data_IF_784455550920
#
_entry.id   IF_784455550920
#
_cell.length_a   1.000
_cell.length_b   1.000
_cell.length_c   1.000
_cell.angle_alpha   90.00
_cell.angle_beta   90.00
_cell.angle_gamma   90.00
#
_symmetry.space_group_name_H-M   'P 1'
#
loop_
_entity.id
_entity.type
_entity.pdbx_description
1 polymer ?
#
# COMPACT_ATOMS: atom_id res chain seq x y z
N UNK A 1 -42.79 41.55 32.30
CA UNK A 1 -42.44 41.05 30.89
C UNK A 1 -40.82 40.55 30.33
N UNK A 2 -40.23 41.11 30.67
CA UNK A 2 -38.52 40.96 30.73
C UNK A 2 -37.68 39.90 30.93
N UNK A 3 -38.48 38.67 31.96
CA UNK A 3 -37.70 37.94 32.59
C UNK A 3 -37.86 36.73 31.54
N UNK A 4 -39.12 36.47 30.95
CA UNK A 4 -39.37 35.58 29.68
C UNK A 4 -38.37 35.60 28.90
N UNK A 5 -38.09 37.16 28.11
CA UNK A 5 -37.39 36.87 26.48
C UNK A 5 -35.90 36.43 27.42
N UNK A 6 -35.36 36.22 28.05
CA UNK A 6 -33.90 36.11 28.59
C UNK A 6 -33.89 34.98 28.40
N UNK A 7 -34.53 33.81 29.26
CA UNK A 7 -34.45 32.29 29.27
C UNK A 7 -34.67 31.51 28.26
N UNK A 8 -35.26 32.29 26.87
CA UNK A 8 -35.79 31.70 25.44
C UNK A 8 -34.07 31.65 24.77
N UNK A 9 -33.58 32.88 25.27
CA UNK A 9 -32.58 33.05 24.45
C UNK A 9 -31.24 32.55 24.88
N UNK A 10 -31.25 31.97 26.39
CA UNK A 10 -29.87 31.23 26.82
C UNK A 10 -30.54 29.50 26.38
N UNK A 11 -32.13 29.17 26.07
CA UNK A 11 -32.20 27.96 25.37
C UNK A 11 -31.59 27.82 24.60
N UNK A 12 -32.13 29.01 23.34
CA UNK A 12 -31.98 28.73 21.91
C UNK A 12 -29.73 29.03 21.43
N UNK A 13 -29.41 29.68 22.79
CA UNK A 13 -28.04 29.74 22.64
C UNK A 13 -27.03 28.12 23.18
N UNK A 14 -28.24 26.89 23.59
CA UNK A 14 -27.33 25.84 24.01
C UNK A 14 -27.85 24.91 23.28
N UNK A 15 -28.98 25.25 22.15
CA UNK A 15 -29.15 24.25 20.56
C UNK A 15 -28.10 24.33 19.50
N UNK A 16 -27.80 25.35 19.80
CA UNK A 16 -26.97 26.47 18.04
C UNK A 16 -25.46 25.69 17.80
N UNK A 17 -24.75 25.42 18.59
CA UNK A 17 -23.22 24.80 18.75
C UNK A 17 -23.03 23.68 19.04
N UNK A 18 -23.99 22.48 18.79
CA UNK A 18 -23.22 20.96 18.56
C UNK A 18 -23.64 21.00 16.88
N UNK A 19 -22.69 21.52 16.27
CA UNK A 19 -22.13 20.58 15.15
C UNK A 19 -21.71 19.28 15.37
N UNK A 20 -22.69 18.21 15.70
CA UNK A 20 -22.23 16.94 15.79
C UNK A 20 -21.17 16.76 14.92
N UNK A 21 -19.83 16.68 15.25
CA UNK A 21 -18.66 16.27 14.39
C UNK A 21 -19.33 15.10 13.98
N UNK A 22 -20.02 15.30 12.61
CA UNK A 22 -20.11 13.39 11.88
C UNK A 22 -19.04 12.49 11.81
N UNK A 23 -19.56 11.43 12.92
CA UNK A 23 -18.18 10.89 13.34
C UNK A 23 -17.91 9.76 11.51
N UNK A 24 -16.82 10.15 10.90
CA UNK A 24 -16.39 9.66 9.72
C UNK A 24 -15.95 8.31 9.98
N UNK A 25 -17.19 7.39 9.40
CA UNK A 25 -16.89 5.83 9.77
C UNK A 25 -15.75 5.50 8.13
N UNK A 26 -15.26 4.81 8.44
CA UNK A 26 -13.96 4.60 7.89
C UNK A 26 -14.82 3.34 6.36
N UNK A 27 -14.30 3.82 5.42
CA UNK A 27 -14.81 3.02 3.83
C UNK A 27 -13.67 2.37 3.29
N UNK A 28 -14.41 1.60 2.36
CA UNK A 28 -12.83 0.66 1.60
C UNK A 28 -13.11 1.53 0.05
N UNK A 29 -12.42 1.24 -0.22
CA UNK A 29 -11.71 1.34 -2.32
C UNK A 29 -11.19 -0.32 -2.48
N UNK A 30 -12.09 -0.64 -3.35
CA UNK A 30 -11.57 -1.76 -4.40
C UNK A 30 -9.93 -1.72 -4.67
N UNK A 31 -8.98 -2.90 -4.23
CA UNK A 31 -7.76 -2.79 -4.98
C UNK A 31 -8.22 -3.79 -6.02
N UNK A 32 -7.42 -3.77 -7.24
CA UNK A 32 -7.20 -4.75 -8.04
C UNK A 32 -5.82 -5.69 -8.40
N UNK A 33 -5.54 -7.02 -8.34
CA UNK A 33 -3.94 -8.13 -8.08
C UNK A 33 -3.77 -8.05 -9.91
N UNK A 34 -2.80 -7.54 -10.22
CA UNK A 34 -2.54 -8.13 -11.50
C UNK A 34 -1.58 -8.87 -11.67
N UNK A 35 -1.39 -10.09 -12.50
CA UNK A 35 0.13 -10.68 -12.87
C UNK A 35 0.42 -9.75 -14.23
N UNK A 36 1.45 -9.36 -14.18
CA UNK A 36 2.44 -8.62 -15.44
C UNK A 36 3.47 -9.74 -15.41
N UNK A 37 4.11 -10.58 -15.29
CA UNK A 37 4.75 -11.11 -15.30
C UNK A 37 4.28 -12.45 -15.99
N UNK A 38 4.80 -13.72 -16.58
CA UNK A 38 4.69 -14.67 -17.15
C UNK A 38 3.98 -15.43 -16.31
N UNK A 39 3.22 -16.86 -16.21
CA UNK A 39 2.90 -18.17 -15.69
C UNK A 39 4.16 -18.46 -14.69
N UNK A 40 5.03 -18.45 -15.46
CA UNK A 40 6.53 -19.30 -14.69
C UNK A 40 7.30 -18.70 -14.04
N UNK A 41 7.26 -17.09 -14.22
CA UNK A 41 7.89 -15.80 -13.54
C UNK A 41 7.05 -14.78 -13.15
N UNK A 42 5.72 -14.74 -12.33
CA UNK A 42 4.87 -14.07 -12.43
C UNK A 42 5.40 -12.97 -11.43
N UNK A 43 4.82 -11.41 -12.02
CA UNK A 43 5.27 -10.59 -11.27
C UNK A 43 3.74 -9.98 -10.70
N UNK A 44 3.39 -9.74 -9.49
CA UNK A 44 2.29 -8.75 -9.22
C UNK A 44 2.22 -7.09 -8.97
N UNK A 45 1.44 -6.37 -9.34
CA UNK A 45 1.16 -5.25 -9.06
C UNK A 45 -0.28 -5.10 -8.95
N UNK A 46 -0.06 -3.78 -8.01
CA UNK A 46 -1.40 -3.61 -7.83
C UNK A 46 -2.36 -2.87 -8.17
N UNK A 47 -3.46 -2.28 -8.29
CA UNK A 47 -4.23 -1.68 -9.48
C UNK A 47 -5.12 -0.56 -8.51
N UNK A 48 -5.85 0.46 -8.73
CA UNK A 48 -7.04 1.37 -8.18
C UNK A 48 -7.58 1.67 -9.03
N UNK A 49 -8.78 1.44 -9.77
CA UNK A 49 -9.93 1.73 -10.39
C UNK A 49 -10.43 3.29 -9.87
N UNK A 50 -10.18 4.31 -10.91
CA UNK A 50 -10.77 5.63 -10.52
C UNK A 50 -11.34 6.41 -11.50
N UNK A 51 -11.96 7.27 -11.21
CA UNK A 51 -12.65 8.56 -12.47
C UNK A 51 -11.73 9.69 -12.28
N UNK A 52 -10.69 10.66 -12.98
CA UNK A 52 -10.36 11.61 -12.76
C UNK A 52 -10.71 12.93 -14.11
N UNK A 53 -11.77 13.52 -13.36
CA UNK A 53 -12.45 14.34 -14.23
C UNK A 53 -12.12 15.07 -15.57
N UNK A 54 -10.51 15.23 -15.35
CA UNK A 54 -10.25 15.72 -16.84
C UNK A 54 -9.27 15.11 -17.72
N UNK A 55 -9.55 13.93 -17.41
CA UNK A 55 -8.86 12.49 -18.22
C UNK A 55 -10.32 12.33 -19.01
N UNK A 56 -9.87 12.76 -20.77
CA UNK A 56 -11.03 12.64 -21.49
C UNK A 56 -10.63 11.60 -22.68
N UNK A 57 -11.02 10.38 -23.13
CA UNK A 57 -10.23 9.98 -24.58
C UNK A 57 -10.98 9.46 -25.21
N UNK A 58 -12.37 9.88 -24.88
CA UNK A 58 -13.90 9.60 -25.91
C UNK A 58 -14.38 8.41 -25.70
N UNK A 59 -13.56 7.65 -24.71
CA UNK A 59 -14.09 6.27 -24.29
C UNK A 59 -15.99 6.84 -23.87
N UNK A 60 -16.93 5.89 -23.38
CA UNK A 60 -17.83 5.88 -22.73
C UNK A 60 -17.98 5.32 -21.17
N UNK A 61 -16.02 4.93 -20.73
CA UNK A 61 -16.01 4.51 -19.41
C UNK A 61 -15.27 5.52 -19.00
N UNK A 62 -15.73 6.19 -17.71
CA UNK A 62 -14.94 7.51 -17.02
C UNK A 62 -14.02 6.84 -15.67
N UNK A 63 -13.91 5.04 -15.74
CA UNK A 63 -13.32 4.50 -14.70
C UNK A 63 -11.52 3.95 -15.55
N UNK A 64 -10.64 4.22 -15.13
CA UNK A 64 -9.40 3.39 -15.50
C UNK A 64 -8.40 3.35 -14.28
N UNK A 65 -7.51 2.25 -14.82
CA UNK A 65 -6.81 1.80 -13.57
C UNK A 65 -5.40 2.72 -13.30
N UNK A 66 -5.15 2.97 -12.21
CA UNK A 66 -4.25 3.43 -12.16
C UNK A 66 -3.16 2.54 -11.09
N UNK A 67 -1.89 2.19 -11.27
CA UNK A 67 -0.97 1.60 -10.23
C UNK A 67 -1.13 1.92 -8.61
N UNK A 68 -1.23 1.08 -7.80
CA UNK A 68 -1.67 1.94 -6.28
C UNK A 68 0.03 1.33 -5.48
N UNK A 69 0.78 2.10 -5.97
CA UNK A 69 1.99 2.44 -5.09
C UNK A 69 2.09 3.33 -3.87
N UNK A 70 2.96 2.51 -3.06
CA UNK A 70 2.85 3.19 -1.29
C UNK A 70 4.40 3.72 -1.81
N UNK A 71 4.70 3.13 -1.83
CA UNK A 71 6.51 3.69 -2.36
C UNK A 71 6.20 5.04 -2.78
N UNK A 72 6.06 5.66 -4.22
CA UNK A 72 6.10 6.29 -4.79
C UNK A 72 4.94 7.60 -4.36
N UNK A 73 5.39 8.83 -4.66
CA UNK A 73 4.68 9.90 -4.44
C UNK A 73 4.07 10.64 -5.66
N UNK A 74 2.99 11.21 -5.32
CA UNK A 74 1.96 12.23 -6.50
C UNK A 74 0.94 10.97 -7.39
N UNK A 75 0.60 11.68 -7.54
CA UNK A 75 -0.69 11.16 -8.55
C UNK A 75 -0.51 11.22 -10.19
N UNK A 76 -0.02 10.42 -10.89
CA UNK A 76 0.34 11.22 -12.64
C UNK A 76 -1.02 10.10 -13.39
N UNK A 77 -1.35 10.74 -13.79
CA UNK A 77 -2.61 9.87 -15.32
C UNK A 77 -2.63 10.63 -16.77
N UNK A 78 -2.63 9.62 -17.30
CA UNK A 78 -3.12 9.58 -18.41
C UNK A 78 -4.47 9.76 -19.38
N UNK A 79 -4.83 9.88 -20.16
CA UNK A 79 -4.40 10.84 -21.21
C UNK A 79 -4.17 12.69 -20.74
N UNK A 80 -3.37 13.20 -20.81
CA UNK A 80 -2.95 14.42 -21.11
C UNK A 80 -3.98 15.21 -22.44
N UNK A 81 -4.86 15.71 -22.31
CA UNK A 81 -5.55 16.91 -23.28
C UNK A 81 -4.95 18.18 -23.08
N UNK A 82 -4.49 19.15 -24.07
CA UNK A 82 -4.12 19.86 -24.39
C UNK A 82 -5.15 21.00 -24.18
N UNK A 83 -6.32 21.06 -24.21
CA UNK A 83 -7.21 21.47 -23.65
C UNK A 83 -7.61 21.67 -22.40
N UNK A 84 -7.05 21.35 -21.27
CA UNK A 84 -6.73 21.64 -20.13
C UNK A 84 -6.13 22.45 -19.20
N UNK A 85 -6.58 23.55 -18.16
CA UNK A 85 -6.03 24.62 -17.90
C UNK A 85 -4.54 23.98 -16.93
N UNK A 86 -3.12 24.28 -17.61
CA UNK A 86 -2.53 23.36 -17.16
C UNK A 86 -1.67 24.34 -15.95
N UNK A 87 -1.15 24.57 -14.52
CA UNK A 87 -0.36 25.30 -13.74
C UNK A 87 0.76 25.30 -13.98
N UNK A 88 1.31 24.18 -14.68
CA UNK A 88 2.66 24.28 -14.57
C UNK A 88 3.14 22.89 -15.11
N UNK A 89 4.45 22.86 -15.49
CA UNK A 89 5.31 21.49 -15.97
C UNK A 89 6.11 20.64 -15.08
N UNK A 90 5.65 19.43 -15.08
CA UNK A 90 6.31 18.42 -14.35
C UNK A 90 7.13 17.36 -14.84
N UNK A 91 8.54 17.37 -13.81
CA UNK A 91 9.46 16.06 -14.32
C UNK A 91 9.47 15.09 -13.46
N UNK A 92 9.36 13.86 -13.38
CA UNK A 92 9.27 12.86 -12.21
C UNK A 92 10.75 11.97 -13.34
N UNK A 93 11.59 11.60 -12.78
CA UNK A 93 12.61 10.22 -12.79
C UNK A 93 11.78 9.23 -11.72
N UNK A 94 11.25 8.21 -12.33
CA UNK A 94 10.99 7.14 -11.38
C UNK A 94 12.22 5.81 -11.18
N UNK A 95 11.88 5.31 -10.02
CA UNK A 95 12.66 4.00 -9.64
C UNK A 95 13.02 3.10 -10.75
N UNK A 96 12.02 3.17 -11.60
CA UNK A 96 11.91 2.13 -12.99
C UNK A 96 13.24 3.05 -14.00
N UNK A 97 13.79 4.04 -13.75
CA UNK A 97 14.75 4.74 -14.84
C UNK A 97 13.59 5.12 -15.96
N UNK A 98 12.60 5.25 -15.82
CA UNK A 98 11.71 5.99 -16.94
C UNK A 98 11.61 7.51 -16.57
N UNK A 99 11.66 8.41 -16.82
CA UNK A 99 11.37 9.86 -16.67
C UNK A 99 10.32 10.66 -17.52
N UNK A 100 9.20 11.03 -16.90
CA UNK A 100 7.88 11.46 -17.12
C UNK A 100 8.18 13.32 -17.38
N UNK A 101 7.09 13.88 -18.03
CA UNK A 101 6.93 14.36 -18.41
C UNK A 101 5.17 15.02 -17.94
N UNK A 102 4.73 15.45 -16.97
CA UNK A 102 3.57 15.81 -16.89
C UNK A 102 2.85 17.44 -17.08
N UNK A 103 1.26 17.84 -17.11
CA UNK A 103 1.02 18.73 -16.88
C UNK A 103 0.36 19.34 -15.67
N UNK A 104 0.01 20.08 -14.68
CA UNK A 104 -0.63 19.78 -13.44
C UNK A 104 -1.49 20.17 -13.98
N UNK A 105 -2.66 19.62 -12.85
CA UNK A 105 -4.33 19.75 -13.30
C UNK A 105 -4.69 20.28 -11.69
N UNK A 106 -6.00 20.81 -11.98
CA UNK A 106 -6.28 20.67 -10.70
C UNK A 106 -8.17 20.13 -10.52
N UNK A 107 -8.17 19.06 -10.64
CA UNK A 107 -9.24 18.23 -10.88
C UNK A 107 -9.61 17.17 -10.07
N UNK A 108 -11.39 16.77 -10.67
CA UNK A 108 -11.86 15.67 -9.72
C UNK A 108 -11.68 14.56 -9.79
N UNK A 109 -11.38 13.47 -8.60
CA UNK A 109 -10.60 12.56 -8.45
C UNK A 109 -11.90 11.33 -7.94
N UNK A 110 -12.29 11.03 -8.52
CA UNK A 110 -13.88 9.96 -7.86
C UNK A 110 -13.56 8.56 -7.73
N UNK A 111 -13.77 7.99 -6.35
CA UNK A 111 -13.02 6.97 -5.46
C UNK A 111 -14.30 5.60 -5.81
N UNK A 112 -13.97 4.26 -6.72
CA UNK A 112 -15.09 3.25 -6.18
C UNK A 112 -15.28 3.24 -4.44
N UNK A 113 -16.52 2.65 -4.30
CA UNK A 113 -16.59 2.16 -2.39
C UNK A 113 -17.31 1.58 -2.81
N UNK A 114 -16.61 0.30 -1.84
CA UNK A 114 -17.00 -1.01 -1.42
C UNK A 114 -18.21 -1.62 -0.84
N UNK A 115 -18.42 -0.57 0.45
CA UNK A 115 -19.37 -1.21 1.39
C UNK A 115 -20.77 -0.37 1.25
N UNK A 116 -20.90 -0.88 -0.40
CA UNK A 116 -22.48 0.15 -0.28
C UNK A 116 -22.24 1.49 -0.19
N UNK A 117 -21.38 2.56 -0.19
CA UNK A 117 -20.98 3.73 -0.13
C UNK A 117 -21.39 4.29 -1.68
N UNK A 118 -21.64 5.45 -1.54
CA UNK A 118 -21.77 6.37 -3.29
C UNK A 118 -20.14 6.66 -3.16
N UNK A 119 -20.05 6.83 -4.51
CA UNK A 119 -18.72 6.91 -4.92
C UNK A 119 -18.41 8.34 -3.85
N UNK A 120 -16.64 8.45 -3.29
CA UNK A 120 -16.25 9.20 -2.96
C UNK A 120 -15.48 10.51 -3.81
N UNK A 121 -15.77 11.72 -4.09
CA UNK A 121 -15.31 12.84 -4.98
C UNK A 121 -14.29 13.58 -4.40
N UNK A 122 -13.22 14.25 -4.70
CA UNK A 122 -12.61 15.45 -3.81
C UNK A 122 -11.52 15.85 -5.16
N UNK A 123 -11.24 17.35 -5.15
CA UNK A 123 -10.33 18.05 -5.77
C UNK A 123 -9.05 17.45 -5.34
N UNK A 124 -7.94 17.70 -6.55
CA UNK A 124 -6.40 17.19 -6.11
C UNK A 124 -5.76 18.14 -7.49
N UNK A 125 -4.59 18.19 -7.14
CA UNK A 125 -3.51 18.67 -8.06
C UNK A 125 -2.92 17.36 -8.56
N UNK A 126 -2.78 17.16 -10.02
CA UNK A 126 -2.64 15.84 -10.49
C UNK A 126 -1.77 15.94 -11.39
N UNK A 127 -1.00 15.28 -11.82
CA UNK A 127 0.02 15.12 -13.00
C UNK A 127 -0.82 14.65 -14.47
N UNK A 128 -0.60 15.44 -15.80
CA UNK A 128 -1.40 15.01 -16.33
C UNK A 128 0.18 14.23 -17.64
N UNK A 129 0.57 13.03 -17.87
CA UNK A 129 1.47 13.03 -18.55
C UNK A 129 1.37 13.06 -19.77
N UNK A 130 2.24 14.05 -20.32
CA UNK A 130 2.50 14.50 -21.65
C UNK A 130 3.45 13.46 -22.34
N UNK A 131 4.94 12.79 -21.86
CA UNK A 131 5.05 12.19 -22.27
C UNK A 131 6.11 11.41 -21.51
N UNK A 132 7.18 10.41 -22.25
CA UNK A 132 7.75 9.25 -21.45
C UNK A 132 9.09 9.20 -21.83
N UNK A 133 10.00 8.98 -21.22
CA UNK A 133 11.41 8.13 -21.85
C UNK A 133 12.27 7.27 -20.96
N UNK A 134 12.83 6.37 -21.64
CA UNK A 134 13.77 5.54 -20.11
C UNK A 134 15.28 5.74 -20.86
N UNK A 135 15.36 6.59 -20.47
CA UNK A 135 17.66 7.22 -20.84
C UNK A 135 17.89 6.19 -21.27
N UNK A 136 17.94 5.34 -20.03
CA UNK A 136 18.54 3.89 -20.24
C UNK A 136 18.55 2.75 -20.69
N UNK A 137 17.27 2.99 -21.42
CA UNK A 137 16.77 1.60 -22.60
C UNK A 137 15.74 2.52 -23.78
N UNK A 138 16.74 3.66 -24.42
CA UNK A 138 15.74 4.49 -25.46
C UNK A 138 14.96 3.92 -25.92
N UNK A 139 15.53 2.53 -26.83
CA UNK A 139 14.74 1.86 -27.57
C UNK A 139 13.35 1.17 -26.87
N UNK A 140 13.61 0.45 -25.17
CA UNK A 140 11.97 0.12 -24.50
C UNK A 140 11.34 1.65 -24.15
N UNK A 141 11.69 2.82 -24.29
CA UNK A 141 11.47 3.96 -24.69
C UNK A 141 9.67 3.81 -24.47
N UNK A 142 8.55 4.56 -24.18
CA UNK A 142 7.62 4.17 -23.97
C UNK A 142 7.00 5.29 -24.99
N UNK A 143 7.08 5.02 -26.45
CA UNK A 143 6.29 5.50 -27.57
C UNK A 143 4.78 5.31 -27.18
N UNK A 144 4.57 4.28 -26.23
CA UNK A 144 3.04 4.22 -25.98
C UNK A 144 2.37 5.19 -24.69
N UNK A 145 2.77 6.14 -24.32
CA UNK A 145 1.96 7.69 -24.59
C UNK A 145 1.96 8.74 -25.17
N UNK A 146 2.58 8.55 -25.87
CA UNK A 146 2.60 9.56 -27.23
C UNK A 146 1.72 8.85 -28.40
N UNK A 147 1.99 7.60 -28.73
CA UNK A 147 1.05 6.74 -29.74
C UNK A 147 -0.25 6.69 -28.96
N UNK A 148 -1.25 7.87 -28.94
CA UNK A 148 -2.86 7.59 -28.74
C UNK A 148 -3.37 6.23 -29.50
N UNK A 149 -3.10 5.38 -28.63
CA UNK A 149 -3.79 4.02 -28.59
C UNK A 149 -5.16 4.21 -28.30
N UNK A 150 -6.16 4.38 -28.70
CA UNK A 150 -7.55 4.31 -28.39
C UNK A 150 -7.92 3.21 -27.66
N UNK A 151 -8.17 3.18 -26.11
CA UNK A 151 -8.65 2.35 -25.41
C UNK A 151 -7.23 1.14 -24.88
N UNK A 152 -6.53 0.97 -24.92
CA UNK A 152 -4.95 0.35 -23.52
C UNK A 152 -4.12 1.48 -23.01
N UNK A 153 -3.78 1.30 -22.08
CA UNK A 153 -3.32 1.38 -21.03
C UNK A 153 -1.66 1.26 -21.52
N UNK A 154 -1.19 2.50 -21.15
CA UNK A 154 0.29 2.53 -22.13
C UNK A 154 1.19 1.62 -20.87
N UNK A 155 0.80 1.79 -19.64
CA UNK A 155 2.09 0.74 -18.92
C UNK A 155 1.51 -0.73 -18.51
N UNK A 156 1.97 -1.57 -19.15
CA UNK A 156 2.12 -3.44 -19.34
C UNK A 156 0.65 -3.21 -19.31
N UNK A 157 -0.13 -2.25 -20.09
CA UNK A 157 -1.37 -2.97 -21.04
C UNK A 157 -2.68 -2.95 -19.56
N UNK A 158 -2.22 -2.25 -18.26
CA UNK A 158 -3.35 -2.54 -17.64
C UNK A 158 -3.53 -1.15 -16.73
N UNK A 159 -2.33 -0.09 -16.71
CA UNK A 159 -2.33 0.80 -15.95
C UNK A 159 -2.17 2.20 -16.62
N UNK A 160 -2.98 3.57 -16.80
CA UNK A 160 -2.65 4.83 -17.06
C UNK A 160 -2.17 5.43 -16.71
N UNK A 161 -1.31 5.31 -15.29
CA UNK A 161 -1.07 5.90 -14.65
C UNK A 161 -0.76 5.73 -12.98
N UNK A 162 0.43 6.27 -12.53
CA UNK A 162 0.65 6.08 -11.61
C UNK A 162 -0.10 6.63 -9.71
N UNK A 163 -0.49 6.19 -9.30
CA UNK A 163 -1.40 6.42 -7.94
C UNK A 163 -0.42 6.05 -6.77
N UNK A 164 0.14 7.34 -6.55
CA UNK A 164 1.41 7.21 -5.54
C UNK A 164 0.49 7.28 -4.15
N UNK A 165 0.65 6.86 -3.10
CA UNK A 165 0.11 6.77 -1.89
C UNK A 165 1.21 6.55 -0.97
N UNK A 166 2.82 6.89 -1.38
CA UNK A 166 3.76 7.39 -0.32
C UNK A 166 3.48 9.10 0.28
N UNK A 167 3.74 8.24 1.62
CA UNK A 167 3.90 9.73 2.47
C UNK A 167 4.49 11.04 2.75
N UNK A 168 5.49 10.95 1.94
CA UNK A 168 6.73 12.14 0.99
C UNK A 168 5.72 13.06 0.38
N UNK A 169 5.96 14.13 -0.10
CA UNK A 169 5.75 14.82 -1.05
C UNK A 169 7.38 14.96 -1.55
N UNK A 170 6.80 15.34 -3.19
CA UNK A 170 7.74 16.15 -4.19
C UNK A 170 8.18 17.70 -3.83
N UNK A 171 9.16 17.81 -4.05
CA UNK A 171 9.95 19.02 -3.98
C UNK A 171 9.08 20.27 -4.44
N UNK A 172 8.54 21.10 -3.76
CA UNK A 172 8.24 22.19 -4.35
C UNK A 172 8.95 22.86 -4.99
N UNK A 173 9.08 23.34 -6.22
CA UNK A 173 9.45 24.41 -6.82
C UNK A 173 8.51 25.87 -6.75
N UNK A 174 9.47 26.84 -6.60
CA UNK A 174 9.04 28.16 -5.98
C UNK A 174 7.91 28.51 -6.80
N UNK A 175 6.28 28.62 -6.57
CA UNK A 175 5.21 28.92 -7.36
C UNK A 175 5.10 27.79 -7.74
N UNK A 176 4.99 26.59 -8.14
CA UNK A 176 4.28 25.28 -8.80
C UNK A 176 3.67 24.78 -7.94
N UNK A 177 2.60 24.36 -7.54
CA UNK A 177 2.04 23.28 -6.44
C UNK A 177 2.43 21.97 -6.85
N UNK A 178 2.88 21.01 -6.12
CA UNK A 178 2.98 19.65 -6.66
C UNK A 178 1.74 18.06 -7.30
N UNK A 179 1.92 17.59 -7.88
CA UNK A 179 0.84 15.63 -7.87
C UNK A 179 0.99 15.94 -6.14
N UNK A 180 -0.36 15.62 -6.12
CA UNK A 180 -0.63 14.95 -4.61
C UNK A 180 -0.95 13.61 -4.70
N UNK A 181 -0.16 13.06 -3.88
CA UNK A 181 -0.75 11.50 -3.43
C UNK A 181 -1.95 11.44 -2.95
N UNK A 182 -2.53 10.27 -3.05
CA UNK A 182 -3.78 10.03 -2.29
C UNK A 182 -3.80 9.95 -0.89
N UNK A 183 -2.60 9.55 -0.38
CA UNK A 183 -2.96 9.81 1.05
C UNK A 183 -3.52 11.56 1.41
N UNK A 184 -2.31 12.37 0.76
CA UNK A 184 -3.40 13.61 1.43
C UNK A 184 -4.39 14.07 0.60
N UNK A 185 -5.12 13.43 -0.09
CA UNK A 185 -6.80 13.38 -0.34
C UNK A 185 -7.84 12.87 0.67
N UNK A 186 -7.32 11.82 0.83
CA UNK A 186 -7.83 11.03 2.01
C UNK A 186 -8.70 11.86 3.31
N UNK A 187 -8.03 12.77 4.09
CA UNK A 187 -8.56 13.89 5.05
C UNK A 187 -9.67 14.78 4.37
N UNK A 188 -10.12 14.79 3.53
CA UNK A 188 -10.94 15.43 2.84
C UNK A 188 -12.25 15.02 3.41
N UNK A 189 -12.14 13.49 3.45
CA UNK A 189 -13.72 13.03 3.41
C UNK A 189 -14.09 13.43 4.45
N UNK A 190 -13.51 13.74 5.46
CA UNK A 190 -13.44 14.34 6.69
C UNK A 190 -12.80 14.33 8.12
N UNK A 191 -13.03 14.66 8.85
CA UNK A 191 -12.05 15.66 9.97
C UNK A 191 -11.85 14.12 10.87
N UNK A 192 -12.10 12.90 10.76
CA UNK A 192 -11.60 11.74 11.65
C UNK A 192 -11.33 10.37 10.62
N UNK A 193 -11.12 10.89 8.83
CA UNK A 193 -10.43 10.08 8.51
C UNK A 193 -8.83 10.51 8.32
N UNK A 194 -8.13 11.52 9.23
CA UNK A 194 -6.78 11.71 9.13
C UNK A 194 -6.16 10.76 10.33
N UNK A 195 -6.55 9.57 10.28
CA UNK A 195 -5.66 8.60 11.56
C UNK A 195 -4.99 7.96 10.87
N UNK A 196 -4.97 7.28 9.96
CA UNK A 196 -4.29 6.35 9.22
C UNK A 196 -5.03 5.52 7.80
N UNK A 197 -4.31 4.69 7.26
CA UNK A 197 -5.37 3.86 6.92
C UNK A 197 -4.87 2.11 6.42
N UNK A 198 -5.90 1.57 5.86
CA UNK A 198 -5.13 -0.64 6.20
C UNK A 198 -5.78 -0.59 4.66
N UNK A 199 -4.25 -1.52 4.46
CA UNK A 199 -4.05 -2.54 3.05
C UNK A 199 -4.48 -3.64 3.20
N UNK A 200 -5.04 -4.59 2.74
CA UNK A 200 -5.28 -5.84 2.55
C UNK A 200 -5.50 -6.29 0.95
N UNK A 201 -4.46 -7.18 0.46
CA UNK A 201 -4.39 -7.91 -0.22
C UNK A 201 -4.89 -9.09 -0.68
N UNK A 202 -5.19 -9.78 0.95
CA UNK A 202 -5.18 -11.61 0.52
C UNK A 202 -4.01 -12.09 0.53
N UNK A 203 -4.04 -13.29 0.12
CA UNK A 203 -3.05 -13.95 0.10
C UNK A 203 -2.34 -13.89 -1.35
N UNK A 204 -0.84 -14.61 -1.09
CA UNK A 204 -0.42 -14.51 -2.54
C UNK A 204 -0.77 -15.56 -3.65
N UNK A 205 -1.73 -14.58 -4.59
CA UNK A 205 -1.74 -15.28 -5.51
C UNK A 205 -1.35 -17.05 -6.15
N UNK A 206 -1.89 -17.81 -6.46
CA UNK A 206 -1.20 -19.55 -6.08
C UNK A 206 -0.55 -19.00 -7.47
N UNK A 207 0.89 -20.40 -7.68
CA UNK A 207 1.23 -20.63 -8.50
C UNK A 207 0.77 -21.17 -9.89
N UNK A 208 1.00 -20.17 -11.00
CA UNK A 208 0.53 -20.55 -12.20
C UNK A 208 -0.60 -20.05 -12.91
N UNK A 209 -1.11 -18.76 -12.24
CA UNK A 209 -1.71 -17.87 -12.32
C UNK A 209 -1.34 -17.16 -13.79
N UNK A 210 -2.02 -16.90 -14.98
CA UNK A 210 -1.57 -16.82 -16.30
C UNK A 210 -1.91 -14.78 -16.20
N UNK A 211 -1.11 -14.13 -17.04
CA UNK A 211 -1.05 -12.74 -16.99
C UNK A 211 -2.85 -12.14 -17.09
N UNK A 212 -3.09 -11.39 -16.27
CA UNK A 212 -3.93 -10.20 -16.11
C UNK A 212 -4.45 -10.29 -15.05
N UNK A 213 -5.67 -9.97 -14.39
CA UNK A 213 -6.41 -9.83 -12.69
C UNK A 213 -6.84 -11.12 -12.40
N UNK A 214 -6.00 -11.57 -11.17
CA UNK A 214 -5.74 -12.10 -10.46
C UNK A 214 -6.57 -12.34 -8.92
N UNK A 215 -6.91 -11.36 -8.78
CA UNK A 215 -7.21 -11.04 -7.26
C UNK A 215 -7.55 -9.52 -7.10
N UNK A 216 -8.56 -9.81 -5.84
CA UNK A 216 -8.94 -8.41 -5.30
C UNK A 216 -8.69 -8.30 -3.57
N UNK A 217 -8.27 -6.73 -3.83
CA UNK A 217 -8.12 -6.27 -2.52
C UNK A 217 -8.57 -5.34 -1.74
N UNK A 218 -8.25 -4.72 -0.68
CA UNK A 218 -9.27 -3.02 -0.25
C UNK A 218 -7.83 -1.88 0.38
N UNK A 219 -8.15 -1.38 0.24
CA UNK A 219 -7.85 0.09 0.99
C UNK A 219 -9.18 0.57 1.66
N UNK A 220 -8.60 0.68 3.05
CA UNK A 220 -9.87 1.15 3.93
C UNK A 220 -9.42 2.77 4.30
N UNK A 221 -9.87 3.68 4.22
CA UNK A 221 -9.60 5.09 4.78
C UNK A 221 -10.20 5.11 5.90
N UNK A 222 -9.71 5.27 7.10
CA UNK A 222 -9.55 5.80 8.21
C UNK A 222 -9.26 4.78 9.09
N UNK A 223 -9.31 4.67 10.52
CA UNK A 223 -8.61 3.60 11.28
C UNK A 223 -9.85 3.94 12.19
N UNK A 224 -10.41 2.76 12.76
CA UNK A 224 -11.57 2.39 14.04
C UNK A 224 -10.59 2.48 14.79
N UNK A 225 -11.17 2.88 16.13
CA UNK A 225 -11.01 2.94 17.34
C UNK A 225 -10.04 2.15 17.77
N UNK A 226 -10.05 0.90 17.56
CA UNK A 226 -9.39 -0.69 18.18
C UNK A 226 -8.03 -0.25 17.15
N UNK A 227 -8.10 0.04 15.89
CA UNK A 227 -6.75 -0.33 15.07
C UNK A 227 -6.01 0.91 15.49
N UNK A 228 -6.46 2.06 15.67
CA UNK A 228 -5.71 3.19 16.50
C UNK A 228 -4.32 2.49 17.78
N UNK A 229 -5.12 1.44 18.19
CA UNK A 229 -4.50 1.29 19.04
C UNK A 229 -2.95 -0.13 18.56
N UNK A 230 -1.81 0.30 19.35
CA UNK A 230 -0.65 -0.28 19.16
C UNK A 230 -0.56 -2.13 19.26
N UNK A 231 -1.41 -2.22 20.40
CA UNK A 231 -2.03 -3.70 20.97
C UNK A 231 -3.28 -4.27 19.83
N UNK A 232 -3.57 -3.43 19.30
CA UNK A 232 -4.55 -4.27 18.20
C UNK A 232 -3.68 -5.10 16.69
N UNK A 233 -2.53 -4.50 16.62
CA UNK A 233 -1.72 -5.23 15.50
C UNK A 233 -0.53 -6.14 16.62
N UNK A 234 -0.13 -7.36 15.44
CA UNK A 234 0.40 -8.13 16.21
C UNK A 234 2.12 -7.92 15.94
N UNK A 235 2.28 -7.42 14.84
CA UNK A 235 3.97 -6.53 14.99
C UNK A 235 3.59 -4.86 15.00
N UNK A 236 4.54 -3.90 15.07
CA UNK A 236 4.26 -2.65 14.56
C UNK A 236 5.93 -2.14 14.35
N UNK A 237 6.04 -1.37 13.37
CA UNK A 237 7.65 -0.81 13.26
C UNK A 237 7.03 1.04 13.88
N UNK A 238 8.08 1.29 14.17
CA UNK A 238 8.26 3.10 14.31
C UNK A 238 8.47 3.48 13.50
N UNK A 239 7.83 4.52 12.56
CA UNK A 239 8.06 5.61 11.61
C UNK A 239 9.07 6.30 12.09
N UNK A 240 9.37 7.30 11.14
CA UNK A 240 10.72 7.87 11.66
C UNK A 240 9.89 9.05 11.55
N UNK A 241 10.12 10.19 12.40
CA UNK A 241 9.75 12.10 12.71
C UNK A 241 9.69 12.52 11.42
N UNK A 242 8.31 12.85 11.12
CA UNK A 242 7.84 13.32 9.74
C UNK A 242 8.94 14.98 9.82
N UNK A 243 8.87 15.26 8.73
CA UNK A 243 9.56 16.04 7.94
C UNK A 243 9.35 17.63 8.84
N UNK A 244 8.40 17.62 9.27
CA UNK A 244 7.29 19.16 9.92
C UNK A 244 6.83 19.90 8.51
N UNK A 245 6.52 19.55 7.81
CA UNK A 245 5.60 20.21 6.67
C UNK A 245 4.58 19.00 6.79
N UNK A 246 3.19 19.68 6.04
CA UNK A 246 1.64 19.04 5.92
C UNK A 246 1.65 19.55 5.03
N UNK A 247 0.87 18.55 3.88
CA UNK A 247 0.30 18.56 2.86
C UNK A 247 -0.57 19.34 2.67
N UNK A 248 -0.92 20.99 1.83
CA UNK A 248 -1.29 21.89 1.53
C UNK A 248 -3.00 21.42 1.83
N UNK A 249 -3.88 20.60 1.20
CA UNK A 249 -4.86 20.08 1.07
C UNK A 249 -5.68 19.46 2.49
N UNK A 250 -4.79 18.68 3.07
CA UNK A 250 -5.43 17.88 4.43
C UNK A 250 -5.05 18.34 5.66
N UNK A 251 -3.56 19.09 6.14
CA UNK A 251 -2.63 19.55 6.86
C UNK A 251 -2.10 18.13 7.34
N UNK A 252 -1.94 17.00 6.76
CA UNK A 252 -1.56 15.90 7.24
C UNK A 252 0.20 15.82 7.28
N UNK A 253 0.65 15.03 7.98
CA UNK A 253 2.24 15.56 7.95
C UNK A 253 2.71 14.84 6.63
N UNK A 254 3.77 15.20 6.33
CA UNK A 254 4.69 14.43 5.54
C UNK A 254 6.10 13.49 6.09
N UNK A 255 6.47 12.26 5.79
CA UNK A 255 6.77 11.71 6.32
C UNK A 255 8.12 11.80 4.84
N UNK A 256 9.36 11.00 5.20
CA UNK A 256 10.41 10.48 4.01
C UNK A 256 9.47 8.91 3.40
N UNK A 257 10.20 8.83 2.35
CA UNK A 257 10.12 7.70 1.44
C UNK A 257 10.39 6.15 2.19
N UNK A 258 11.70 6.61 2.81
CA UNK A 258 11.72 5.91 4.17
C UNK A 258 11.13 5.91 5.52
N UNK A 259 10.05 5.14 5.22
CA UNK A 259 9.24 5.79 6.27
C UNK A 259 10.06 4.45 8.11
N UNK A 260 10.74 3.80 8.01
CA UNK A 260 10.93 3.13 9.07
C UNK A 260 12.61 3.16 9.32
N UNK A 261 13.27 2.66 10.06
CA UNK A 261 14.67 2.16 10.63
C UNK A 261 14.20 0.60 11.28
N UNK A 262 15.64 -0.17 10.84
CA UNK A 262 15.41 -1.78 11.92
C UNK A 262 16.82 -2.00 10.98
N UNK A 263 16.77 -3.74 11.22
CA UNK A 263 17.64 -4.31 10.79
C UNK A 263 16.79 -5.65 10.12
N UNK A 264 18.15 -5.74 9.49
CA UNK A 264 17.67 -7.20 7.96
C UNK A 264 19.20 -8.18 8.47
N UNK A 265 18.32 -9.24 8.22
CA UNK A 265 19.69 -10.75 8.68
C UNK A 265 19.49 -11.50 7.35
N UNK A 266 20.01 -12.04 6.71
CA UNK A 266 19.84 -13.33 5.44
C UNK A 266 20.81 -14.72 6.09
N UNK A 267 20.27 -15.25 6.44
CA UNK A 267 20.76 -16.84 7.11
C UNK A 267 20.75 -17.75 5.86
N UNK A 268 21.67 -17.85 5.32
CA UNK A 268 22.21 -19.04 4.68
C UNK A 268 21.82 -20.42 4.67
N UNK A 269 21.41 -20.73 5.80
CA UNK A 269 20.74 -22.33 5.97
C UNK A 269 19.92 -22.34 7.08
N UNK A 270 18.76 -23.05 7.93
CA UNK A 270 18.36 -23.31 8.42
C UNK A 270 18.93 -23.51 10.19
N UNK A 271 20.54 -23.74 10.20
CA UNK A 271 21.19 -24.21 10.97
C UNK A 271 21.71 -22.94 11.38
N UNK A 272 21.83 -21.93 10.52
CA UNK A 272 23.16 -20.82 10.38
C UNK A 272 23.31 -20.19 11.76
N UNK A 273 24.43 -20.07 12.31
CA UNK A 273 24.63 -19.48 13.35
C UNK A 273 25.22 -18.50 13.50
N UNK A 274 25.20 -17.70 12.72
CA UNK A 274 26.38 -15.84 12.10
C UNK A 274 25.17 -15.33 10.17
N UNK A 275 24.14 -15.73 10.80
CA UNK A 275 23.04 -14.35 9.58
C UNK A 275 24.57 -13.24 9.31
N UNK A 276 24.55 -12.93 8.00
CA UNK A 276 24.74 -11.71 7.18
C UNK A 276 23.57 -10.80 7.86
N UNK A 277 24.09 -9.74 8.97
CA UNK A 277 23.04 -8.77 9.62
C UNK A 277 23.00 -7.25 9.01
N UNK A 278 22.38 -6.67 8.78
CA UNK A 278 22.70 -4.95 9.01
C UNK A 278 21.82 -4.50 9.45
N UNK A 279 22.17 -3.46 10.30
CA UNK A 279 21.26 -2.34 11.37
C UNK A 279 21.80 -1.30 11.02
N UNK A 280 19.87 -0.49 11.87
CA UNK A 280 20.27 0.59 11.28
C UNK A 280 20.18 1.31 9.53
N UNK A 281 19.21 0.13 8.97
CA UNK A 281 18.70 0.16 7.75
C UNK A 281 17.19 1.13 7.62
N UNK A 282 17.74 1.64 6.73
CA UNK A 282 15.85 2.24 6.13
C UNK A 282 15.24 1.23 5.43
N UNK A 283 13.95 1.34 5.67
CA UNK A 283 13.04 1.19 5.37
C UNK A 283 11.80 1.57 4.52
N UNK A 284 11.46 0.95 2.77
CA UNK A 284 9.99 1.54 2.19
C UNK A 284 9.16 0.30 2.33
N UNK A 285 7.67 0.72 2.11
CA UNK A 285 6.69 0.11 2.14
C UNK A 285 5.94 0.25 0.83
N UNK A 286 6.32 -0.77 0.41
CA UNK A 286 5.77 -0.24 -1.54
C UNK A 286 5.22 -0.96 -1.95
N UNK A 287 3.81 -1.33 -2.38
CA UNK A 287 3.11 -1.85 -3.13
C UNK A 287 3.23 -1.65 -4.72
N UNK A 288 3.87 -1.17 -4.95
CA UNK A 288 4.45 -0.83 -6.59
C UNK A 288 5.68 -1.40 -6.66
N UNK A 289 6.80 -2.04 -5.68
CA UNK A 289 7.34 -3.19 -6.18
C UNK A 289 6.78 -4.57 -5.88
N UNK A 290 7.54 -5.54 -7.14
CA UNK A 290 6.86 -7.09 -7.17
C UNK A 290 7.77 -7.67 -6.06
N UNK A 291 8.70 -7.14 -5.49
CA UNK A 291 9.65 -7.80 -4.80
C UNK A 291 10.24 -7.60 -3.89
N UNK A 292 10.52 -7.97 -2.47
CA UNK A 292 11.52 -7.21 -1.48
C UNK A 292 12.87 -7.05 -2.46
N UNK A 293 13.82 -5.76 -2.08
CA UNK A 293 14.99 -5.57 -2.66
C UNK A 293 16.03 -4.84 -1.48
N UNK A 294 16.91 -5.42 -1.50
CA UNK A 294 17.79 -5.12 -0.76
C UNK A 294 18.82 -4.01 -1.28
N UNK A 295 18.52 -2.54 -1.29
CA UNK A 295 19.75 -1.89 -1.52
C UNK A 295 20.72 -0.79 -1.21
N UNK A 296 22.02 -2.03 -1.28
CA UNK A 296 23.31 -1.41 -0.62
C UNK A 296 23.59 -0.58 -1.38
N UNK A 297 23.55 0.66 -0.70
CA UNK A 297 24.19 2.15 -1.35
C UNK A 297 25.04 3.32 -0.08
N UNK A 298 26.22 3.00 -0.11
CA UNK A 298 26.97 3.96 0.52
C UNK A 298 28.41 3.32 1.12
N UNK A 299 28.85 4.41 1.89
CA UNK A 299 30.14 4.26 2.47
C UNK A 299 30.22 2.85 3.38
N UNK A 300 29.06 2.80 3.98
CA UNK A 300 28.95 1.93 5.55
C UNK A 300 28.13 0.48 4.89
N UNK A 301 27.39 0.72 3.52
CA UNK A 301 26.90 -0.22 2.82
C UNK A 301 27.36 -1.64 3.27
N UNK A 302 26.91 -2.27 3.24
CA UNK A 302 27.64 -3.92 3.35
C UNK A 302 28.39 -4.15 1.76
N UNK A 303 29.23 -5.08 1.80
CA UNK A 303 29.92 -5.78 0.76
C UNK A 303 28.61 -6.10 -0.50
N UNK A 304 28.33 -4.94 -1.54
CA UNK A 304 27.00 -5.75 -2.45
C UNK A 304 27.11 -7.05 -3.03
N UNK A 305 28.83 -8.18 -2.98
CA UNK A 305 29.39 -9.21 -3.21
C UNK A 305 28.86 -10.13 -2.30
N UNK A 306 28.68 -9.77 -0.97
CA UNK A 306 28.50 -10.43 0.27
C UNK A 306 27.30 -10.51 0.32
N UNK A 307 26.74 -9.25 0.07
CA UNK A 307 25.10 -9.69 -0.19
C UNK A 307 24.16 -10.69 -0.68
N UNK A 308 25.24 -10.62 -2.43
CA UNK A 308 24.99 -11.50 -3.37
C UNK A 308 25.14 -12.47 -3.17
N UNK A 309 26.19 -12.77 -2.49
CA UNK A 309 26.82 -14.28 -1.79
C UNK A 309 25.45 -14.72 -0.91
N UNK A 310 25.20 -14.05 -0.20
CA UNK A 310 24.44 -14.58 1.13
C UNK A 310 23.05 -14.84 1.10
N UNK A 311 22.58 -14.39 0.06
CA UNK A 311 20.70 -14.28 -1.34
C UNK A 311 21.26 -15.82 -1.90
N UNK A 312 22.03 -16.27 -2.92
CA UNK A 312 22.66 -17.47 -3.79
C UNK A 312 22.65 -18.48 -2.54
N UNK A 313 23.00 -17.90 -1.62
CA UNK A 313 23.91 -19.70 -0.78
C UNK A 313 22.57 -19.97 0.25
N UNK A 314 21.34 -19.07 0.99
CA UNK A 314 20.27 -18.99 1.14
C UNK A 314 19.28 -19.28 0.28
N UNK A 315 19.42 -19.27 -0.96
CA UNK A 315 18.05 -20.05 -1.87
C UNK A 315 18.90 -21.10 -2.28
N UNK A 316 20.66 -21.37 -2.37
CA UNK A 316 20.39 -23.05 -2.56
C UNK A 316 20.36 -23.76 -1.52
N UNK A 317 20.15 -23.38 -0.22
CA UNK A 317 20.55 -24.30 1.22
C UNK A 317 19.48 -24.25 1.78
N UNK A 318 18.38 -23.42 1.43
CA UNK A 318 17.13 -22.95 1.85
C UNK A 318 16.82 -22.12 3.53
N UNK A 319 17.75 -21.46 3.43
CA UNK A 319 18.07 -19.81 4.12
C UNK A 319 16.31 -18.82 4.25
N UNK A 320 16.71 -18.22 5.39
CA UNK A 320 15.98 -17.03 5.37
C UNK A 320 16.62 -15.71 5.25
N UNK A 321 15.47 -15.09 4.76
CA UNK A 321 15.48 -13.50 4.66
C UNK A 321 14.26 -12.73 6.30
N UNK A 322 14.89 -11.94 7.27
CA UNK A 322 14.40 -11.32 7.67
C UNK A 322 14.38 -9.66 8.13
N UNK A 323 13.45 -9.37 8.15
CA UNK A 323 13.48 -7.66 8.25
C UNK A 323 12.68 -7.43 9.88
N UNK A 324 12.89 -6.34 10.44
CA UNK A 324 12.48 -6.70 11.77
C UNK A 324 12.26 -4.63 11.79
N UNK A 325 11.65 -4.06 12.50
CA UNK A 325 11.60 -2.54 12.11
C UNK A 325 12.21 -2.22 13.75
N UNK A 326 12.24 -0.68 13.82
CA UNK A 326 12.89 -0.76 15.04
C UNK A 326 11.03 -0.99 15.96
N UNK A 327 11.19 -1.21 17.39
CA UNK A 327 9.93 -1.74 17.83
C UNK A 327 9.21 0.14 17.79
N UNK A 328 7.40 0.04 17.73
CA UNK A 328 7.06 0.90 18.74
C UNK A 328 6.59 1.01 20.23
N UNK A 329 6.89 1.73 20.73
CA UNK A 329 6.66 1.53 22.36
C UNK A 329 5.72 1.11 22.93
N UNK A 330 4.18 0.64 22.28
CA UNK A 330 3.53 0.00 23.08
C UNK A 330 3.52 -1.42 22.36
N UNK A 331 4.45 -1.58 21.51
CA UNK A 331 4.32 -3.39 20.96
C UNK A 331 5.89 -3.97 21.10
N UNK A 332 5.04 -5.65 21.49
CA UNK A 332 6.19 -6.57 21.89
C UNK A 332 6.52 -7.08 20.59
N UNK A 333 6.45 -7.07 19.65
CA UNK A 333 6.82 -7.71 18.06
C UNK A 333 7.15 -6.10 17.29
N UNK A 334 7.93 -6.56 16.46
CA UNK A 334 8.29 -5.48 15.05
C UNK A 334 8.80 -6.22 13.78
N UNK A 335 8.57 -7.62 13.75
CA UNK A 335 9.17 -8.62 12.65
C UNK A 335 8.06 -7.99 11.44
N UNK A 336 8.84 -7.92 10.30
CA UNK A 336 7.99 -6.94 9.08
C UNK A 336 7.95 -8.33 8.01
N UNK A 337 9.13 -8.96 7.66
CA UNK A 337 9.19 -10.42 7.09
C UNK A 337 10.13 -11.07 7.68
N UNK A 338 9.71 -12.74 8.03
CA UNK A 338 10.07 -13.50 8.04
C UNK A 338 9.88 -14.45 7.22
N UNK A 339 10.92 -14.98 6.25
CA UNK A 339 10.77 -15.69 4.85
C UNK A 339 12.00 -16.46 4.29
N UNK A 340 11.47 -17.99 4.01
CA UNK A 340 12.67 -18.33 3.65
C UNK A 340 12.81 -17.87 2.31
N UNK A 341 13.91 -17.84 2.00
CA UNK A 341 14.77 -17.14 0.57
C UNK A 341 14.14 -17.96 -0.73
N UNK A 342 13.36 -17.33 -1.66
CA UNK A 342 13.03 -18.29 -2.96
C UNK A 342 12.93 -17.53 -3.98
N UNK A 343 12.53 -17.74 -5.05
CA UNK A 343 12.26 -17.27 -6.19
C UNK A 343 10.66 -16.97 -7.20
N UNK A 344 9.97 -17.00 -5.82
CA UNK A 344 8.32 -16.83 -5.91
C UNK A 344 7.91 -15.01 -5.70
N UNK A 345 7.59 -14.65 -6.70
CA UNK A 345 7.14 -12.70 -6.41
C UNK A 345 5.93 -12.61 -5.42
N UNK A 346 6.10 -11.62 -4.51
CA UNK A 346 5.34 -11.41 -3.69
C UNK A 346 5.23 -12.37 -2.23
N UNK A 347 6.00 -13.24 -2.86
CA UNK A 347 5.70 -14.31 -1.18
C UNK A 347 7.72 -14.48 -0.96
N UNK A 348 8.84 -14.26 -1.28
CA UNK A 348 9.54 -14.69 -0.97
C UNK A 348 10.87 -14.66 -2.32
N UNK A 349 10.68 -14.10 -2.80
CA UNK A 349 11.87 -13.43 -3.93
C UNK A 349 12.68 -12.05 -3.12
N UNK A 350 13.76 -12.14 -2.74
CA UNK A 350 14.31 -11.33 -2.46
C UNK A 350 15.83 -11.20 -3.32
N UNK A 351 15.74 -9.59 -3.75
CA UNK A 351 16.34 -9.08 -4.88
C UNK A 351 17.64 -7.84 -4.24
N UNK A 352 18.65 -7.92 -5.52
CA UNK A 352 19.29 -6.77 -4.63
C UNK A 352 19.02 -5.40 -6.47
N UNK A 353 18.96 -4.22 -5.92
CA UNK A 353 19.12 -3.25 -6.74
C UNK A 353 19.74 -2.14 -6.73
N UNK A 354 20.58 -2.00 -7.62
CA UNK A 354 21.37 -1.28 -7.69
C UNK A 354 21.52 0.05 -8.41
N UNK A 355 19.96 0.18 -8.69
CA UNK A 355 19.54 1.37 -8.70
C UNK A 355 19.32 2.65 -7.64
N UNK A 356 19.69 3.69 -7.46
CA UNK A 356 19.62 4.78 -6.59
C UNK A 356 18.57 5.67 -6.79
N UNK A 357 18.22 5.78 -5.65
CA UNK A 357 17.07 7.50 -5.50
C UNK A 357 18.39 8.16 -5.20
N UNK A 358 18.83 9.49 -5.63
CA UNK A 358 19.92 10.27 -5.85
C UNK A 358 20.42 10.63 -4.57
N UNK A 359 18.94 10.90 -3.82
CA UNK A 359 19.77 11.28 -1.77
C UNK A 359 19.17 9.99 -0.89
N UNK A 360 19.03 8.86 -1.12
CA UNK A 360 18.68 7.87 -0.29
C UNK A 360 20.23 7.27 0.46
N UNK A 361 20.12 7.32 1.93
CA UNK A 361 20.63 6.98 2.62
C UNK A 361 21.61 5.51 2.39
N UNK A 362 22.48 5.33 3.43
CA UNK A 362 23.46 4.34 3.27
C UNK A 362 22.94 2.96 3.06
N UNK A 363 22.11 2.55 3.21
CA UNK A 363 21.54 0.87 2.84
C UNK A 363 19.69 0.89 3.15
N UNK A 364 19.30 0.27 2.45
CA UNK A 364 17.81 0.46 2.87
C UNK A 364 17.28 -0.82 2.14
N UNK A 365 15.97 -1.25 2.51
CA UNK A 365 15.23 -2.38 2.11
C UNK A 365 13.78 -1.50 1.66
N UNK A 366 13.63 -1.93 0.35
CA UNK A 366 12.11 -1.63 -0.18
C UNK A 366 11.52 -3.05 -0.05
N UNK A 367 9.95 -2.89 0.70
CA UNK A 367 10.09 -4.61 1.22
C UNK A 367 9.05 -4.75 0.20
N UNK A 368 8.43 -4.48 -1.45
CA UNK A 368 8.09 -4.93 -2.49
C UNK A 368 6.49 -5.06 -1.53
N UNK A 369 5.71 -5.76 -2.40
CA UNK A 369 4.35 -6.15 -2.10
C UNK A 369 4.61 -7.15 -1.01
N UNK A 370 5.16 -8.37 -1.57
CA UNK A 370 6.02 -9.31 0.03
C UNK A 370 5.21 -8.77 1.50
N UNK A 371 5.52 -7.46 1.91
CA UNK A 371 4.90 -7.37 3.36
C UNK A 371 3.26 -7.05 3.48
N UNK A 372 2.77 -7.13 2.32
CA UNK A 372 1.32 -6.80 2.11
C UNK A 372 0.65 -8.05 2.22
N UNK A 373 0.94 -9.31 1.11
CA UNK A 373 0.37 -10.54 0.69
C UNK A 373 -0.07 -11.10 2.36
N UNK A 374 -1.12 -11.42 2.97
CA UNK A 374 -1.36 -12.59 4.05
C UNK A 374 -1.46 -11.63 5.38
N UNK A 375 -1.59 -10.04 5.01
CA UNK A 375 -1.86 -9.09 6.26
C UNK A 375 -2.47 -8.04 5.80
N UNK A 376 -2.94 -7.63 7.15
CA UNK A 376 -3.29 -6.18 7.16
C UNK A 376 -2.36 -5.36 7.54
N UNK A 377 -2.09 -4.39 6.88
CA UNK A 377 -0.85 -3.77 6.85
C UNK A 377 -1.89 -2.02 6.84
N UNK A 378 -1.39 -1.49 8.23
CA UNK A 378 -1.94 -0.41 8.72
C UNK A 378 -0.89 1.14 9.09
N UNK A 379 -1.01 2.25 7.94
CA UNK A 379 -0.21 3.15 8.66
C UNK A 379 -1.20 4.27 9.56
N UNK A 380 -0.48 3.85 10.61
CA UNK A 380 -1.23 4.53 11.89
C UNK A 380 -0.13 6.38 12.06
N UNK A 381 -0.83 7.67 11.40
CA UNK A 381 -0.29 8.51 11.01
C UNK A 381 -0.68 9.29 12.63
N UNK A 382 -1.44 9.06 13.09
CA UNK A 382 -1.88 9.89 14.48
C UNK A 382 -0.54 9.53 15.55
N UNK A 383 -0.33 8.39 15.42
CA UNK A 383 0.74 7.82 16.49
C UNK A 383 1.83 7.23 16.08
N UNK A 384 2.29 7.13 14.43
CA UNK A 384 3.59 7.08 13.84
C UNK A 384 4.32 5.66 13.86
N UNK A 385 3.26 4.56 13.70
CA UNK A 385 3.53 3.36 13.28
C UNK A 385 2.94 2.27 12.54
N UNK A 386 3.57 1.73 11.26
CA UNK A 386 3.01 0.92 10.66
C UNK A 386 2.62 -0.41 11.58
N UNK A 387 1.64 -1.11 11.33
CA UNK A 387 0.81 -2.18 12.36
C UNK A 387 0.93 -2.97 11.27
N UNK A 388 0.87 -3.91 11.33
CA UNK A 388 0.94 -5.42 10.61
C UNK A 388 -0.04 -6.81 11.63
N UNK A 389 -0.91 -7.07 11.16
CA UNK A 389 -1.95 -8.63 11.35
C UNK A 389 -1.61 -9.50 10.37
N UNK A 390 -1.81 -10.95 11.16
CA UNK A 390 -1.61 -11.70 9.72
C UNK A 390 -2.86 -12.02 9.59
N UNK A 391 -3.84 -11.86 8.89
CA UNK A 391 -5.02 -12.11 8.37
C UNK A 391 -5.46 -14.05 8.12
N UNK A 392 -6.11 -14.62 9.57
CA UNK A 392 -6.67 -16.01 8.93
C UNK A 392 -7.10 -16.13 7.42
N UNK A 393 -7.01 -17.41 7.37
CA UNK A 393 -7.50 -17.35 5.83
C UNK A 393 -9.11 -17.99 6.27
N UNK A 394 -10.00 -17.34 4.86
CA UNK A 394 -11.74 -17.16 4.90
C UNK A 394 -11.71 -19.13 4.95
N UNK A 395 -10.99 -19.45 4.44
CA UNK A 395 -11.25 -21.36 4.56
C UNK A 395 -10.81 -22.25 6.26
N UNK A 396 -9.87 -21.91 6.66
CA UNK A 396 -9.17 -22.34 7.61
C UNK A 396 -10.41 -22.59 8.47
N UNK A 397 -11.19 -21.53 9.62
CA UNK A 397 -12.01 -21.54 9.81
C UNK A 397 -13.43 -22.30 9.71
N UNK A 398 -13.84 -22.25 8.18
CA UNK A 398 -14.48 -23.04 7.43
C UNK A 398 -14.38 -24.27 8.13
N UNK A 399 -13.14 -25.09 7.90
CA UNK A 399 -12.38 -26.22 7.99
C UNK A 399 -12.40 -26.70 9.91
N UNK A 400 -12.99 -25.74 10.50
CA UNK A 400 -12.28 -26.14 12.31
C UNK A 400 -13.98 -26.21 12.37
N UNK A 401 -15.06 -26.01 11.19
CA UNK A 401 -16.37 -25.69 11.75
C UNK A 401 -16.84 -26.91 11.23
N UNK A 402 -16.54 -27.26 10.03
CA UNK A 402 -16.62 -29.07 9.61
C UNK A 402 -16.51 -29.63 10.59
N UNK A 403 -14.77 -29.50 11.40
CA UNK A 403 -14.16 -30.76 11.91
C UNK A 403 -14.40 -31.05 13.38
N UNK A 404 -15.64 -29.76 14.04
CA UNK A 404 -16.48 -29.84 15.02
C UNK A 404 -17.89 -30.34 14.89
N UNK A 405 -18.60 -29.84 13.49
CA UNK A 405 -20.01 -30.77 13.56
C UNK A 405 -19.44 -32.18 12.93
N UNK A 406 -18.60 -32.95 12.67
CA UNK A 406 -18.22 -34.13 12.16
C UNK A 406 -18.11 -34.90 13.65
N UNK A 407 -16.91 -34.38 14.46
CA UNK A 407 -16.67 -35.06 16.05
C UNK A 407 -18.15 -34.81 16.75
N UNK A 408 -18.72 -33.84 16.70
CA UNK A 408 -19.87 -33.71 17.39
C UNK A 408 -21.01 -34.81 16.90
N UNK A 409 -20.91 -34.80 15.41
CA UNK A 409 -22.26 -36.05 15.11
C UNK A 409 -21.59 -37.37 15.26
N UNK A 410 -20.14 -37.34 15.55
CA UNK A 410 -19.79 -38.75 15.50
C UNK A 410 -19.99 -39.35 17.15
N UNK A 411 -19.85 -38.21 18.03
CA UNK A 411 -20.16 -38.51 19.07
C UNK A 411 -21.68 -38.82 19.72
N UNK A 412 -22.51 -38.05 18.70
CA UNK A 412 -24.29 -38.04 19.42
C UNK A 412 -24.22 -39.47 18.42
N UNK A 413 -23.80 -40.05 17.78
CA UNK A 413 -24.28 -41.58 16.69
C UNK A 413 -23.58 -42.77 18.05
N UNK A 414 -22.23 -42.18 18.86
CA UNK A 414 -22.24 -43.59 19.30
C UNK A 414 -22.51 -43.44 20.91
N UNK A 415 -23.41 -42.64 21.89
CA UNK A 415 -24.36 -42.37 22.28
C UNK A 415 -25.86 -43.04 21.65
N UNK A 416 -26.12 -42.62 20.71
CA UNK A 416 -27.73 -43.39 20.44
C UNK A 416 -27.49 -44.63 20.40
N UNK A 417 -26.03 -45.17 19.61
CA UNK A 417 -25.74 -46.89 19.76
C UNK A 417 -26.14 -47.91 21.04
N UNK A 418 -25.28 -46.89 21.99
CA UNK A 418 -24.97 -47.29 23.18
C UNK A 418 -26.43 -47.66 23.97
N UNK A 419 -27.51 -46.19 23.56
CA UNK A 419 -28.59 -46.47 24.25
C UNK A 419 -29.38 -47.27 23.18
N UNK A 420 -29.35 -47.81 22.30
CA UNK A 420 -30.00 -49.02 22.22
C UNK A 420 -29.84 -50.75 22.18
N UNK A 421 -28.96 -50.64 22.35
CA UNK A 421 -28.35 -52.00 23.50
C UNK A 421 -28.71 -52.37 24.47
N UNK A 422 -28.99 -50.95 25.35
CA UNK A 422 -29.33 -51.03 26.96
C UNK A 422 -30.64 -51.65 26.76
N UNK A 423 -31.83 -51.60 25.58
CA UNK A 423 -33.51 -51.95 25.83
C UNK A 423 -33.19 -52.95 24.95
N UNK A 424 -32.22 -54.03 24.74
CA UNK A 424 -32.14 -55.52 24.03
C UNK A 424 -31.60 -56.72 25.23
N UNK A 425 -31.78 -56.04 26.33
CA UNK A 425 -31.28 -57.42 27.09
C UNK A 425 -32.46 -56.68 28.36
#
# INVERSE_FOLDING_TARGET
MILRVCLFIMAVGLFGLRAQAQEFTPFRIPLYIFNVGSEDAPQYKVGINLQVGSVTDGSNTPWRMYEFDTGGTGFFAFPYSATENTQGEYSLSYASGNELSAHLSNTSVTFEVTDGGAPASLQSNIGLISSASNPTHPDKSINQWTERLPNEAPLEKYFYGDFGMGLGSLPSTANTPNPVSLFALIPQFGNSANAGFVIHLGDVPASGVGKGLIGTGWVQVGLTTNQLEASHWDATAKMVTPSGETFLNSGQKVYEEILSNGTTSISTSPTDGTPLTFTNIGIVYDTGAPNTEIHPVGADAGDYSDVSQALADALANGGSFSLIGQPYEASNDSTILDTPVGNVSGLNSIGLSTQNVIDSPALYVNTGITAFFGKDVAFNLQDGYVGFNTVPEPNSSALFGISLLIGGWYVIRRSWSGYRRKKAL
#
